data_IF_668832055538
#
_entry.id   IF_668832055538
#
_cell.length_a   1.000
_cell.length_b   1.000
_cell.length_c   1.000
_cell.angle_alpha   90.00
_cell.angle_beta   90.00
_cell.angle_gamma   90.00
#
_symmetry.space_group_name_H-M   'P 1'
#
loop_
_entity.id
_entity.type
_entity.pdbx_description
1 polymer ?
#
# COMPACT_ATOMS: atom_id res chain seq x y z
N UNK A 1 -24.19 -30.36 6.42
CA UNK A 1 -23.71 -31.37 7.07
C UNK A 1 -24.52 -32.84 7.12
N UNK A 2 -24.08 -33.63 6.86
CA UNK A 2 -24.60 -35.40 6.79
C UNK A 2 -24.26 -35.49 8.34
N UNK A 3 -25.09 -36.59 9.11
CA UNK A 3 -24.64 -37.05 10.24
C UNK A 3 -25.45 -38.90 10.43
N UNK A 4 -24.46 -40.08 10.49
CA UNK A 4 -25.04 -41.08 10.04
C UNK A 4 -24.92 -41.28 11.95
N UNK A 5 -26.08 -42.58 11.88
CA UNK A 5 -26.16 -43.18 13.31
C UNK A 5 -26.68 -44.22 12.45
N UNK A 6 -25.97 -45.27 12.97
CA UNK A 6 -26.46 -46.77 12.44
C UNK A 6 -27.25 -47.26 13.89
N UNK A 7 -28.11 -47.77 13.87
CA UNK A 7 -28.86 -48.89 14.29
C UNK A 7 -28.83 -49.92 13.60
N UNK A 8 -29.18 -51.21 13.43
CA UNK A 8 -29.05 -52.58 12.62
C UNK A 8 -31.03 -52.46 12.21
N UNK A 9 -30.94 -51.79 10.74
CA UNK A 9 -32.26 -52.42 10.19
C UNK A 9 -32.66 -50.66 9.54
N UNK A 10 -32.74 -49.78 9.87
CA UNK A 10 -33.54 -48.43 9.67
C UNK A 10 -32.99 -47.27 9.06
N UNK A 11 -32.24 -47.59 8.09
CA UNK A 11 -31.92 -45.75 7.42
C UNK A 11 -32.88 -45.08 7.31
N UNK A 12 -32.80 -44.05 8.30
CA UNK A 12 -34.12 -43.02 7.86
C UNK A 12 -32.81 -41.68 7.49
N UNK A 13 -33.25 -41.55 6.55
CA UNK A 13 -32.67 -40.50 5.46
C UNK A 13 -33.48 -39.33 5.89
N UNK A 14 -33.06 -37.95 6.55
CA UNK A 14 -33.55 -36.80 6.93
C UNK A 14 -32.57 -35.77 6.36
N UNK A 15 -33.19 -35.53 5.10
CA UNK A 15 -32.62 -34.05 3.94
C UNK A 15 -33.26 -33.18 5.35
N UNK A 16 -31.91 -32.35 6.00
CA UNK A 16 -32.36 -30.76 6.16
C UNK A 16 -32.22 -30.10 4.96
N UNK A 17 -33.90 -29.46 4.87
CA UNK A 17 -33.88 -28.63 3.74
C UNK A 17 -32.79 -27.65 4.08
N UNK A 18 -32.29 -26.84 3.11
CA UNK A 18 -31.44 -25.80 2.68
C UNK A 18 -31.94 -24.60 3.35
N UNK A 19 -31.37 -23.90 4.07
CA UNK A 19 -31.65 -23.15 4.81
C UNK A 19 -32.25 -21.95 3.60
N UNK A 20 -33.55 -21.88 3.87
CA UNK A 20 -34.52 -21.08 3.54
C UNK A 20 -33.96 -19.96 4.52
N UNK A 21 -34.07 -18.81 3.76
CA UNK A 21 -34.31 -17.22 4.48
C UNK A 21 -35.60 -17.48 5.12
N UNK A 22 -34.93 -16.97 6.62
CA UNK A 22 -36.32 -17.18 7.51
C UNK A 22 -37.52 -16.37 6.48
N UNK A 23 -38.84 -16.33 6.52
CA UNK A 23 -39.76 -15.36 6.17
C UNK A 23 -39.95 -14.31 7.06
N UNK A 24 -39.97 -13.46 6.75
CA UNK A 24 -40.00 -12.05 7.31
C UNK A 24 -41.44 -11.35 7.58
N UNK A 25 -41.97 -13.00 9.11
CA UNK A 25 -43.47 -12.75 9.44
C UNK A 25 -43.67 -11.26 10.39
N UNK A 26 -44.42 -10.26 9.88
CA UNK A 26 -44.54 -8.94 9.94
C UNK A 26 -45.76 -9.67 10.92
N UNK A 27 -45.06 -9.05 12.02
CA UNK A 27 -45.62 -9.05 13.74
C UNK A 27 -47.16 -8.82 13.27
N UNK A 28 -48.14 -9.50 13.17
CA UNK A 28 -49.33 -9.41 13.12
C UNK A 28 -49.96 -9.04 14.65
N UNK A 29 -50.08 -7.81 15.32
CA UNK A 29 -50.85 -7.41 16.10
C UNK A 29 -50.29 -5.81 16.80
N UNK A 30 -50.71 -5.27 17.90
CA UNK A 30 -50.36 -4.25 18.40
C UNK A 30 -48.84 -3.86 19.36
N UNK A 31 -48.31 -3.40 18.95
CA UNK A 31 -46.87 -3.11 20.20
C UNK A 31 -47.10 -3.18 20.99
N UNK A 32 -46.87 -3.61 22.00
CA UNK A 32 -46.74 -3.71 23.68
C UNK A 32 -46.35 -2.33 24.09
N UNK A 33 -46.80 -1.72 24.55
CA UNK A 33 -46.76 -0.14 25.06
C UNK A 33 -45.04 0.05 25.60
N UNK A 34 -44.50 -1.12 26.52
CA UNK A 34 -43.25 -1.18 26.59
C UNK A 34 -42.38 -1.50 25.84
N UNK A 35 -42.47 -2.20 24.36
CA UNK A 35 -41.43 -2.34 23.72
C UNK A 35 -41.48 -1.00 22.84
N UNK A 36 -42.85 -0.30 22.53
CA UNK A 36 -42.58 0.81 22.02
C UNK A 36 -41.75 2.18 22.70
N UNK A 37 -41.88 2.46 23.93
CA UNK A 37 -41.14 2.76 24.73
C UNK A 37 -39.82 2.40 25.13
N UNK A 38 -39.33 1.27 25.21
CA UNK A 38 -38.06 0.60 24.80
C UNK A 38 -37.27 1.27 23.36
N UNK A 39 -37.99 0.89 22.26
CA UNK A 39 -37.46 1.72 20.89
C UNK A 39 -37.61 3.09 21.22
N UNK A 40 -38.31 3.97 21.42
CA UNK A 40 -38.19 5.31 21.77
C UNK A 40 -37.05 5.53 22.02
N UNK A 41 -36.97 4.93 23.39
CA UNK A 41 -35.87 5.13 24.73
C UNK A 41 -34.03 4.76 23.73
N UNK A 42 -34.51 3.67 23.42
CA UNK A 42 -32.79 3.83 22.36
C UNK A 42 -32.75 4.26 20.94
N UNK A 43 -34.07 4.87 20.77
CA UNK A 43 -33.80 6.11 19.68
C UNK A 43 -33.35 7.03 20.02
N UNK A 44 -33.73 7.44 20.74
CA UNK A 44 -33.45 9.10 21.31
C UNK A 44 -32.14 8.63 21.66
N UNK A 45 -31.70 7.87 22.45
CA UNK A 45 -29.80 7.36 23.19
C UNK A 45 -29.04 7.52 21.68
N UNK A 46 -29.66 6.80 20.57
CA UNK A 46 -28.80 6.62 19.93
C UNK A 46 -28.53 7.63 18.63
N UNK A 47 -29.65 8.58 18.75
CA UNK A 47 -29.82 10.24 17.85
C UNK A 47 -29.09 11.00 18.75
N UNK A 48 -28.70 10.73 20.19
CA UNK A 48 -28.03 12.13 21.20
C UNK A 48 -26.39 11.30 20.55
N UNK A 49 -26.12 10.21 20.70
CA UNK A 49 -25.26 9.72 20.03
C UNK A 49 -24.26 10.17 18.90
N UNK A 50 -25.31 9.58 17.98
CA UNK A 50 -25.53 10.44 16.56
C UNK A 50 -25.11 11.39 16.19
N UNK A 51 -25.86 12.40 16.87
CA UNK A 51 -25.61 13.96 16.48
C UNK A 51 -24.75 14.65 17.43
N UNK A 52 -23.75 13.96 18.42
CA UNK A 52 -22.31 14.80 19.23
C UNK A 52 -21.40 14.85 18.10
N UNK A 53 -20.85 15.90 18.22
CA UNK A 53 -19.95 16.61 17.47
C UNK A 53 -18.68 15.99 18.04
N UNK A 54 -18.03 15.82 16.66
CA UNK A 54 -16.42 15.74 17.38
C UNK A 54 -15.65 16.24 17.56
N UNK A 55 -14.89 16.65 18.52
CA UNK A 55 -13.86 17.49 19.10
C UNK A 55 -12.83 17.62 17.93
N UNK A 56 -11.99 16.94 17.28
CA UNK A 56 -11.36 17.42 16.01
C UNK A 56 -12.01 17.80 14.78
N UNK A 57 -14.02 17.74 14.68
CA UNK A 57 -14.22 17.79 13.31
C UNK A 57 -14.46 19.57 13.33
N UNK A 58 -13.35 20.43 13.19
CA UNK A 58 -13.56 21.94 12.91
C UNK A 58 -13.51 22.31 11.59
N UNK A 59 -14.61 23.14 11.13
CA UNK A 59 -14.54 23.25 9.86
C UNK A 59 -14.51 25.30 9.85
N UNK A 60 -13.46 25.21 8.66
CA UNK A 60 -13.81 27.05 8.54
C UNK A 60 -14.14 27.32 7.14
N UNK A 61 -14.62 26.05 6.14
CA UNK A 61 -15.28 26.62 5.43
C UNK A 61 -15.97 25.23 5.24
N UNK A 62 -17.31 25.25 4.17
CA UNK A 62 -17.84 24.23 4.02
C UNK A 62 -16.91 23.39 3.52
N UNK A 63 -17.37 21.81 3.65
CA UNK A 63 -16.56 20.95 3.48
C UNK A 63 -17.75 19.77 2.57
N UNK A 64 -17.36 19.67 1.12
CA UNK A 64 -17.86 18.83 0.20
C UNK A 64 -18.13 17.21 0.28
N UNK A 65 -18.52 16.61 -0.45
CA UNK A 65 -18.32 14.80 -0.69
C UNK A 65 -16.43 15.16 -1.03
N UNK A 66 -16.03 15.80 -2.11
CA UNK A 66 -14.78 15.02 -2.65
C UNK A 66 -13.46 15.90 -1.42
N UNK A 67 -13.63 16.87 -1.16
CA UNK A 67 -13.18 17.42 -0.01
C UNK A 67 -12.86 16.50 1.32
N UNK A 68 -14.54 16.06 1.77
CA UNK A 68 -14.40 14.72 2.63
C UNK A 68 -14.04 13.52 2.80
N UNK A 69 -13.70 12.66 1.04
CA UNK A 69 -13.17 11.97 0.66
C UNK A 69 -11.57 12.08 0.94
N UNK A 70 -11.30 12.98 0.35
CA UNK A 70 -9.19 13.62 0.48
C UNK A 70 -9.61 13.34 1.71
N UNK A 71 -10.23 13.86 2.95
CA UNK A 71 -9.66 14.10 4.38
C UNK A 71 -9.53 13.09 5.13
N UNK A 72 -10.92 11.67 4.51
CA UNK A 72 -10.57 10.15 4.69
C UNK A 72 -9.11 9.58 3.98
N UNK A 73 -8.88 10.02 2.93
CA UNK A 73 -8.04 9.67 2.64
C UNK A 73 -6.39 10.09 2.72
N UNK A 74 -6.08 11.06 3.64
CA UNK A 74 -5.24 11.77 4.00
C UNK A 74 -4.96 11.19 5.60
N UNK A 75 -6.02 11.12 6.56
CA UNK A 75 -5.87 10.36 7.47
C UNK A 75 -5.64 9.12 7.60
N UNK A 76 -6.24 8.21 6.41
CA UNK A 76 -6.19 6.75 6.19
C UNK A 76 -4.29 6.72 5.65
N UNK A 77 -3.80 7.90 5.18
CA UNK A 77 -2.42 7.66 4.91
C UNK A 77 -1.51 7.93 6.03
N UNK A 78 -1.87 9.03 6.85
CA UNK A 78 -1.18 9.51 8.29
C UNK A 78 -1.20 7.94 9.14
N UNK A 79 -2.16 7.55 9.56
CA UNK A 79 -2.83 6.19 10.43
C UNK A 79 -1.76 4.95 10.16
N UNK A 80 -2.02 4.81 8.81
CA UNK A 80 -1.07 3.78 8.13
C UNK A 80 0.82 4.25 7.58
N UNK A 81 0.73 4.80 7.57
CA UNK A 81 2.10 5.82 7.11
C UNK A 81 2.25 5.35 5.52
N UNK A 82 1.24 5.53 4.89
CA UNK A 82 1.44 5.17 3.19
C UNK A 82 1.48 6.27 2.69
N UNK A 83 1.79 6.24 1.84
CA UNK A 83 2.60 7.50 0.58
C UNK A 83 1.54 7.23 -0.25
N UNK A 84 0.72 6.64 -0.81
CA UNK A 84 -0.64 6.31 -1.82
C UNK A 84 -1.79 5.95 -1.06
N UNK A 85 -2.69 6.74 -1.00
CA UNK A 85 -4.45 6.64 -0.63
C UNK A 85 -4.91 6.21 -1.56
N UNK A 86 -5.81 5.18 -2.31
CA UNK A 86 -6.82 5.14 -3.00
C UNK A 86 -8.16 4.70 -2.64
N UNK A 87 -9.49 5.19 -3.29
CA UNK A 87 -10.82 4.50 -2.73
C UNK A 87 -11.56 5.12 -4.00
N UNK A 88 -12.60 3.85 -4.36
CA UNK A 88 -12.95 4.17 -5.25
C UNK A 88 -14.55 5.39 -5.01
N UNK A 89 -14.70 6.21 -5.96
CA UNK A 89 -15.56 7.55 -5.85
C UNK A 89 -16.95 7.13 -4.87
N UNK A 90 -17.46 5.54 -5.35
CA UNK A 90 -18.73 4.73 -4.45
C UNK A 90 -18.90 4.90 -2.88
N UNK A 91 -17.43 4.90 -2.33
CA UNK A 91 -17.54 4.77 -1.07
C UNK A 91 -17.53 5.48 -0.17
N UNK A 92 -17.83 7.03 -0.59
CA UNK A 92 -18.66 8.13 0.36
C UNK A 92 -19.76 8.34 -0.67
N UNK A 93 -21.38 7.96 0.31
CA UNK A 93 -22.17 8.17 -0.28
C UNK A 93 -22.68 9.48 0.24
N UNK A 94 -23.91 10.53 -0.66
CA UNK A 94 -24.26 11.48 -0.83
C UNK A 94 -25.40 11.27 0.35
N UNK A 95 -25.36 10.38 1.69
CA UNK A 95 -26.53 9.97 2.74
C UNK A 95 -25.90 11.37 3.24
N UNK A 96 -24.70 11.73 3.72
CA UNK A 96 -24.82 12.76 4.15
C UNK A 96 -24.73 14.41 3.79
N UNK A 97 -25.42 14.57 4.58
CA UNK A 97 -26.01 16.42 4.40
C UNK A 97 -24.78 16.91 3.49
N UNK A 98 -23.89 16.72 2.90
CA UNK A 98 -23.04 17.61 1.97
C UNK A 98 -23.44 18.89 1.56
N UNK A 99 -23.01 20.23 1.56
CA UNK A 99 -21.44 20.31 2.64
C UNK A 99 -21.81 20.35 4.03
N UNK A 100 -21.12 19.56 4.53
CA UNK A 100 -20.90 19.57 5.53
C UNK A 100 -20.69 21.40 6.33
N UNK A 101 -20.92 21.72 7.29
CA UNK A 101 -20.46 23.05 7.64
C UNK A 101 -20.59 23.12 9.61
N UNK A 102 -19.70 23.64 10.38
CA UNK A 102 -19.00 24.52 11.32
C UNK A 102 -18.12 23.06 12.15
N UNK A 103 -19.13 22.12 12.20
CA UNK A 103 -18.25 20.99 12.78
C UNK A 103 -18.33 19.38 12.30
N UNK A 104 -18.08 18.62 12.31
CA UNK A 104 -18.10 17.26 11.87
C UNK A 104 -19.05 16.58 12.96
N UNK A 105 -20.31 15.59 12.60
CA UNK A 105 -20.90 14.83 14.10
C UNK A 105 -20.41 13.22 13.56
N UNK A 106 -20.81 12.46 14.53
CA UNK A 106 -21.05 11.16 14.25
C UNK A 106 -21.91 10.73 13.47
N UNK A 107 -22.52 11.00 13.12
CA UNK A 107 -23.80 10.51 11.92
C UNK A 107 -23.37 11.15 10.45
N UNK A 108 -22.31 12.65 10.40
CA UNK A 108 -22.07 12.67 9.16
C UNK A 108 -21.17 11.56 8.64
N UNK A 109 -20.23 11.46 9.45
CA UNK A 109 -19.21 9.73 9.44
C UNK A 109 -19.90 9.06 8.82
N UNK A 110 -20.89 8.66 9.75
CA UNK A 110 -21.66 7.03 9.38
C UNK A 110 -22.39 7.12 8.20
N UNK A 111 -23.74 8.25 7.97
CA UNK A 111 -24.25 8.39 6.42
C UNK A 111 -23.33 8.46 5.33
N UNK A 112 -21.83 9.03 5.63
CA UNK A 112 -20.90 9.01 4.48
C UNK A 112 -20.47 8.03 4.33
N UNK A 113 -20.18 6.95 5.11
CA UNK A 113 -19.42 5.84 4.99
C UNK A 113 -20.24 4.67 5.79
N UNK A 114 -21.17 4.36 5.24
CA UNK A 114 -22.13 3.65 5.31
C UNK A 114 -21.27 1.96 5.38
N UNK A 115 -20.62 1.37 4.56
CA UNK A 115 -20.05 0.28 4.45
C UNK A 115 -19.20 -0.05 5.51
N UNK A 116 -19.51 -1.70 5.88
CA UNK A 116 -18.82 -2.04 6.64
C UNK A 116 -17.42 -2.76 5.86
N UNK A 117 -16.61 -1.95 5.84
CA UNK A 117 -14.89 -2.40 4.86
C UNK A 117 -13.52 -2.38 5.72
N UNK A 118 -12.66 -2.95 5.03
CA UNK A 118 -11.28 -2.29 5.79
C UNK A 118 -10.78 -1.95 4.75
N UNK A 119 -9.55 -1.34 6.04
CA UNK A 119 -8.38 -0.58 5.18
C UNK A 119 -7.08 -2.12 4.74
N UNK A 120 -6.87 -2.10 3.91
CA UNK A 120 -5.65 -2.70 3.44
C UNK A 120 -4.40 -2.16 3.09
N UNK A 121 -3.17 -2.11 3.37
CA UNK A 121 -1.68 -1.91 3.16
C UNK A 121 -1.15 -2.53 1.90
N UNK A 122 -0.72 -1.96 0.99
CA UNK A 122 0.32 -3.23 0.09
C UNK A 122 1.23 -1.84 -0.45
N UNK A 123 1.92 -2.87 -1.13
CA UNK A 123 2.88 -2.19 -1.92
C UNK A 123 2.90 -2.35 -3.58
N UNK A 124 3.39 -1.41 -4.42
CA UNK A 124 3.05 -1.16 -5.53
C UNK A 124 4.13 -0.75 -6.69
N UNK A 125 4.57 -0.95 -7.56
CA UNK A 125 5.70 -0.71 -8.09
C UNK A 125 5.28 0.27 -8.67
N UNK A 126 5.93 1.13 -9.20
CA UNK A 126 6.09 2.62 -9.81
C UNK A 126 5.75 2.45 -11.31
N UNK A 127 6.60 1.66 -12.21
CA UNK A 127 5.68 1.58 -13.29
C UNK A 127 3.99 0.79 -13.23
N UNK A 128 3.65 -0.14 -12.75
CA UNK A 128 2.12 -0.41 -12.03
C UNK A 128 1.42 0.85 -11.84
N UNK A 129 2.24 1.41 -10.93
CA UNK A 129 0.97 2.87 -9.92
C UNK A 129 0.94 3.44 -11.81
N UNK A 130 1.68 3.73 -12.54
CA UNK A 130 2.24 4.50 -13.76
C UNK A 130 1.21 4.05 -14.46
N UNK A 131 1.07 3.05 -15.02
CA UNK A 131 -0.29 2.17 -15.83
C UNK A 131 -1.25 2.56 -15.42
N UNK A 132 -1.53 2.26 -14.05
CA UNK A 132 -3.29 2.54 -14.05
C UNK A 132 -3.13 3.97 -13.56
N UNK A 133 -2.42 5.17 -13.10
CA UNK A 133 -3.25 6.61 -12.67
C UNK A 133 -3.12 7.01 -14.68
N UNK A 134 -2.74 6.09 -15.39
CA UNK A 134 -2.61 6.54 -17.07
C UNK A 134 -4.02 5.85 -17.82
N UNK A 135 -4.40 5.18 -16.94
CA UNK A 135 -5.71 3.88 -17.25
C UNK A 135 -7.18 5.00 -17.20
N UNK A 136 -7.97 4.23 -18.33
CA UNK A 136 -9.13 5.22 -18.22
C UNK A 136 -9.98 5.00 -16.96
N UNK A 137 -9.57 3.79 -16.16
CA UNK A 137 -9.87 3.18 -14.68
C UNK A 137 -10.03 4.52 -13.65
N UNK A 138 -9.13 4.52 -13.73
CA UNK A 138 -8.56 5.58 -12.87
C UNK A 138 -9.30 6.80 -12.19
N UNK A 139 -10.04 6.94 -13.20
CA UNK A 139 -11.27 8.07 -13.09
C UNK A 139 -12.11 7.40 -11.95
N UNK A 140 -12.66 6.27 -12.01
CA UNK A 140 -13.43 5.48 -10.40
C UNK A 140 -13.07 5.92 -9.21
N UNK A 141 -11.92 6.25 -9.09
CA UNK A 141 -10.75 6.62 -7.98
C UNK A 141 -11.28 8.06 -7.70
N UNK A 142 -10.61 7.57 -6.29
CA UNK A 142 -9.95 9.44 -5.66
C UNK A 142 -8.87 8.87 -5.49
N UNK A 143 -7.46 9.57 -5.19
CA UNK A 143 -6.21 9.22 -5.02
C UNK A 143 -5.58 10.77 -4.31
N UNK A 144 -4.86 10.49 -3.31
CA UNK A 144 -4.22 11.37 -2.73
C UNK A 144 -2.38 10.70 -2.60
N UNK A 145 -1.50 11.56 -2.64
CA UNK A 145 -0.38 11.40 -2.46
C UNK A 145 0.29 11.28 -4.41
N UNK A 146 -0.47 11.56 -4.99
CA UNK A 146 0.00 11.31 -6.57
C UNK A 146 -0.67 12.41 -7.01
N UNK A 147 -0.13 13.27 -7.75
CA UNK A 147 -0.32 13.90 -9.13
C UNK A 147 0.27 14.55 -10.47
N UNK A 148 -0.54 14.38 -11.44
CA UNK A 148 0.13 14.38 -12.54
C UNK A 148 0.64 16.52 -12.65
N UNK A 149 1.83 16.29 -13.26
CA UNK A 149 2.39 17.59 -13.61
C UNK A 149 2.71 17.21 -15.27
N UNK A 150 2.10 18.17 -16.24
CA UNK A 150 1.77 17.76 -17.58
C UNK A 150 2.01 16.43 -17.91
N UNK A 151 3.06 15.93 -18.76
CA UNK A 151 3.08 14.34 -18.81
C UNK A 151 3.92 13.55 -17.68
N UNK A 152 4.25 13.87 -16.81
CA UNK A 152 4.70 13.84 -16.01
C UNK A 152 3.74 13.29 -14.60
N UNK A 153 4.19 11.95 -13.86
CA UNK A 153 3.72 11.81 -12.66
C UNK A 153 4.92 11.88 -11.32
N UNK A 154 4.00 12.41 -10.39
CA UNK A 154 4.29 13.00 -9.24
C UNK A 154 4.02 11.99 -8.10
N UNK A 155 4.82 11.39 -7.11
CA UNK A 155 4.52 11.10 -5.59
C UNK A 155 5.02 11.75 -4.37
N UNK A 156 4.21 12.30 -4.06
CA UNK A 156 4.32 13.55 -3.06
C UNK A 156 5.14 14.75 -3.43
N UNK A 157 4.81 15.02 -4.21
CA UNK A 157 5.47 16.23 -5.51
C UNK A 157 6.87 15.75 -5.90
N UNK A 158 7.40 14.65 -5.68
CA UNK A 158 8.69 13.76 -6.22
C UNK A 158 8.83 13.28 -7.46
N UNK A 159 9.43 13.24 -8.73
CA UNK A 159 9.08 12.43 -9.75
C UNK A 159 8.74 10.93 -9.65
N UNK A 160 7.94 10.31 -9.89
CA UNK A 160 7.64 8.66 -9.93
C UNK A 160 8.74 8.25 -10.34
N UNK A 161 9.28 7.69 -9.50
CA UNK A 161 10.73 6.10 -9.86
C UNK A 161 10.01 4.96 -10.21
N UNK A 162 9.75 4.70 -11.64
CA UNK A 162 9.22 3.22 -12.02
C UNK A 162 9.88 2.26 -11.38
N UNK A 163 11.19 1.85 -10.94
CA UNK A 163 11.66 0.63 -10.79
C UNK A 163 11.22 0.84 -9.14
N UNK A 164 10.61 1.70 -8.38
CA UNK A 164 10.41 1.86 -6.83
C UNK A 164 8.90 1.70 -6.56
N UNK A 165 9.09 0.48 -5.25
CA UNK A 165 7.63 0.20 -4.28
C UNK A 165 7.11 1.51 -4.06
N UNK A 166 6.18 1.82 -3.71
CA UNK A 166 5.43 2.91 -2.88
C UNK A 166 4.75 1.53 -2.09
N UNK A 167 4.40 2.34 -0.62
CA UNK A 167 3.66 2.10 -0.06
C UNK A 167 2.08 2.64 -0.42
N UNK A 168 1.34 1.78 -0.32
CA UNK A 168 -0.52 2.54 -1.03
C UNK A 168 -1.52 1.91 0.31
N UNK A 169 -2.43 2.68 0.77
CA UNK A 169 -3.54 2.02 1.62
C UNK A 169 -4.73 2.19 0.84
N UNK A 170 -5.47 1.04 0.87
CA UNK A 170 -6.97 1.70 0.00
C UNK A 170 -7.93 0.47 0.86
N UNK A 171 -9.18 0.34 0.50
CA UNK A 171 -10.27 -0.22 0.95
C UNK A 171 -10.16 -1.87 0.52
N UNK A 172 -10.77 -2.71 1.73
CA UNK A 172 -10.72 -4.17 1.32
C UNK A 172 -11.44 -4.33 0.10
N UNK A 173 -12.20 -4.02 -0.25
CA UNK A 173 -13.22 -4.13 -1.66
C UNK A 173 -11.94 -3.22 -2.77
N UNK A 174 -11.25 -2.10 -2.97
CA UNK A 174 -10.67 -2.19 -3.91
C UNK A 174 -9.39 -2.85 -4.40
N UNK A 175 -8.43 -3.83 -2.99
CA UNK A 175 -7.69 -4.52 -2.94
C UNK A 175 -8.16 -5.75 -3.75
N UNK A 176 -9.31 -6.07 -3.06
CA UNK A 176 -9.86 -7.79 -3.96
C UNK A 176 -10.35 -7.42 -5.32
N UNK A 177 -9.89 -6.27 -5.92
CA UNK A 177 -10.27 -5.96 -7.64
C UNK A 177 -11.11 -5.19 -8.11
N UNK A 178 -12.12 -4.34 -6.56
CA UNK A 178 -13.22 -3.49 -6.83
C UNK A 178 -13.23 -2.59 -7.99
N UNK A 179 -14.21 -2.25 -8.36
CA UNK A 179 -13.87 -1.47 -9.36
C UNK A 179 -12.54 -1.08 -10.97
N UNK A 180 -12.02 -2.07 -10.81
CA UNK A 180 -10.82 -1.99 -11.20
C UNK A 180 -9.65 -1.55 -10.82
N UNK A 181 -9.88 -1.85 -9.54
CA UNK A 181 -8.70 -1.56 -8.56
C UNK A 181 -7.27 -1.96 -8.66
N UNK A 182 -6.03 -2.02 -7.81
CA UNK A 182 -4.66 -2.22 -8.01
C UNK A 182 -4.48 -3.66 -7.62
N UNK A 183 -5.42 -4.40 -7.42
CA UNK A 183 -5.38 -5.97 -7.54
C UNK A 183 -5.36 -6.25 -9.03
N UNK A 184 -5.51 -5.48 -10.00
CA UNK A 184 -5.45 -5.61 -11.21
C UNK A 184 -4.29 -5.87 -12.35
N UNK A 185 -2.94 -5.13 -10.89
CA UNK A 185 -1.77 -4.87 -11.12
C UNK A 185 -0.67 -5.70 -10.88
N UNK A 186 -0.11 -6.56 -12.19
CA UNK A 186 0.93 -8.15 -11.58
C UNK A 186 1.80 -7.19 -10.28
N UNK A 187 2.16 -6.32 -10.18
CA UNK A 187 3.49 -5.92 -9.38
C UNK A 187 2.83 -5.11 -8.07
N UNK A 188 1.48 -5.68 -7.94
CA UNK A 188 0.89 -5.54 -6.12
C UNK A 188 0.89 -6.33 -5.11
N UNK A 189 1.48 -5.80 -4.06
CA UNK A 189 1.20 -7.12 -2.57
C UNK A 189 0.75 -6.47 -1.62
N UNK A 190 -0.27 -7.07 -1.18
CA UNK A 190 -1.09 -6.43 -0.04
C UNK A 190 -0.62 -7.37 1.24
N UNK A 191 -0.69 -6.59 2.96
CA UNK A 191 -0.20 -7.40 3.44
C UNK A 191 -1.14 -8.14 3.92
N UNK A 192 -0.91 -9.45 4.79
CA UNK A 192 -2.29 -10.13 4.70
C UNK A 192 -3.37 -9.83 6.00
N UNK A 193 -3.26 -9.19 6.92
CA UNK A 193 -4.16 -8.73 7.84
C UNK A 193 -4.23 -7.00 7.75
N UNK A 194 -5.93 -6.45 8.03
CA UNK A 194 -6.05 -5.62 7.79
C UNK A 194 -5.96 -4.66 8.80
N UNK A 195 -5.92 -3.27 8.51
CA UNK A 195 -5.52 -2.33 9.28
C UNK A 195 -6.36 -1.75 10.60
N UNK A 196 -7.70 -2.04 10.01
CA UNK A 196 -9.05 -1.09 10.52
C UNK A 196 -9.79 -1.13 9.79
N UNK A 197 -11.24 -0.24 10.24
CA UNK A 197 -12.64 0.14 9.31
C UNK A 197 -12.00 1.40 8.53
N UNK A 198 -11.96 1.71 7.64
CA UNK A 198 -12.19 3.44 7.39
C UNK A 198 -13.01 4.16 7.82
N UNK A 199 -14.27 4.05 8.32
CA UNK A 199 -15.14 4.50 9.10
C UNK A 199 -14.36 4.73 10.83
N UNK A 200 -14.22 3.19 10.83
CA UNK A 200 -13.45 4.07 12.40
C UNK A 200 -12.49 4.67 12.53
N UNK A 201 -11.66 4.29 11.69
CA UNK A 201 -9.97 4.87 11.55
C UNK A 201 -10.24 6.61 11.74
N UNK A 202 -11.37 7.06 10.79
CA UNK A 202 -11.78 8.28 10.98
C UNK A 202 -12.28 9.02 11.97
N UNK A 203 -13.40 8.28 12.57
CA UNK A 203 -13.65 8.47 13.73
C UNK A 203 -13.13 8.84 14.65
N UNK A 204 -12.01 7.58 15.04
CA UNK A 204 -11.30 7.71 16.19
C UNK A 204 -9.74 8.67 15.98
N UNK A 205 -9.54 9.26 14.83
CA UNK A 205 -8.90 10.59 14.56
C UNK A 205 -9.41 11.43 14.63
N UNK A 206 -10.83 12.21 14.30
CA UNK A 206 -11.67 12.98 14.47
C UNK A 206 -11.99 13.64 16.52
N UNK A 207 -12.16 11.76 16.94
CA UNK A 207 -12.11 11.61 18.49
C UNK A 207 -11.18 13.08 19.17
N UNK A 208 -9.73 13.08 18.77
CA UNK A 208 -9.00 13.45 19.48
C UNK A 208 -9.13 15.27 19.04
N UNK A 209 -9.07 16.49 20.25
CA UNK A 209 -9.69 17.54 19.82
C UNK A 209 -8.04 18.08 18.67
N UNK A 210 -8.54 19.36 18.09
CA UNK A 210 -7.28 19.72 16.93
C UNK A 210 -7.77 21.29 17.17
N UNK A 211 -6.71 22.13 16.74
CA UNK A 211 -6.87 23.99 16.66
C UNK A 211 -6.82 23.44 14.98
N UNK A 212 -7.73 24.71 14.88
CA UNK A 212 -7.85 25.29 13.29
C UNK A 212 -8.58 24.21 12.36
N UNK A 213 -8.61 24.33 10.88
CA UNK A 213 -9.51 23.38 9.82
C UNK A 213 -9.36 22.02 9.81
N UNK A 214 -9.63 21.26 9.93
CA UNK A 214 -9.80 19.55 10.45
C UNK A 214 -9.33 19.23 8.70
N UNK A 215 -9.49 19.94 8.04
CA UNK A 215 -8.83 19.57 6.28
C UNK A 215 -7.06 20.11 6.29
N UNK A 216 -6.70 20.77 7.13
CA UNK A 216 -5.04 20.50 7.09
C UNK A 216 -4.54 20.26 8.12
N UNK A 217 -5.50 19.66 9.11
CA UNK A 217 -4.82 18.78 9.89
C UNK A 217 -4.10 18.02 9.47
N UNK A 218 -4.24 16.98 8.66
CA UNK A 218 -3.47 15.37 8.43
C UNK A 218 -2.31 16.03 8.42
N UNK A 219 -1.44 14.92 8.87
CA UNK A 219 0.17 15.20 8.12
C UNK A 219 0.85 14.28 7.64
N UNK A 220 0.84 14.91 6.42
CA UNK A 220 0.93 14.33 5.03
C UNK A 220 2.49 13.50 5.06
N UNK A 221 2.47 12.29 4.96
CA UNK A 221 3.73 11.33 5.11
C UNK A 221 5.06 11.61 4.30
N UNK A 222 4.25 12.10 3.23
CA UNK A 222 5.13 12.97 1.79
C UNK A 222 6.38 14.07 2.69
N UNK A 223 6.30 14.82 4.03
CA UNK A 223 6.80 15.65 4.60
C UNK A 223 7.98 15.01 5.44
N UNK A 224 8.03 13.86 5.53
CA UNK A 224 8.96 12.91 6.07
C UNK A 224 9.97 12.97 5.59
N UNK A 225 11.11 12.49 6.03
CA UNK A 225 12.35 12.23 5.32
C UNK A 225 12.42 10.39 4.74
N UNK A 226 12.41 10.50 3.41
CA UNK A 226 12.66 9.07 2.90
C UNK A 226 13.98 8.56 2.58
N UNK A 227 13.72 7.42 3.22
CA UNK A 227 15.41 7.07 3.22
C UNK A 227 15.43 5.61 1.97
N UNK A 228 16.32 5.64 0.74
CA UNK A 228 16.42 4.79 -0.66
C UNK A 228 17.28 4.15 -0.14
N UNK A 229 17.49 2.63 -0.25
CA UNK A 229 18.92 2.43 -0.23
C UNK A 229 18.80 1.15 -1.51
N UNK A 230 20.21 1.57 -2.23
CA UNK A 230 20.20 0.81 -3.77
C UNK A 230 21.48 0.13 -3.75
N UNK A 231 21.12 -1.29 -4.40
CA UNK A 231 23.06 -1.77 -4.31
C UNK A 231 23.05 -2.50 -5.15
N UNK A 232 24.32 -2.84 -6.13
CA UNK A 232 24.84 -3.73 -7.27
C UNK A 232 25.85 -4.31 -7.10
N UNK A 233 26.18 -5.32 -7.33
CA UNK A 233 27.26 -6.26 -7.13
C UNK A 233 27.45 -7.02 -8.34
N UNK A 234 28.24 -7.17 -9.05
CA UNK A 234 29.43 -7.63 -10.13
C UNK A 234 30.35 -8.12 -9.45
N UNK A 235 30.07 -9.88 -10.02
CA UNK A 235 31.47 -11.03 -9.51
C UNK A 235 31.76 -11.41 -11.05
N UNK A 236 33.14 -11.34 -11.92
CA UNK A 236 33.59 -12.13 -12.61
C UNK A 236 34.71 -12.75 -12.59
N UNK A 237 34.76 -13.83 -12.85
CA UNK A 237 35.61 -14.94 -12.81
C UNK A 237 36.10 -15.33 -14.42
N UNK A 238 37.25 -15.27 -14.97
CA UNK A 238 37.87 -15.52 -16.10
C UNK A 238 39.39 -16.76 -15.60
N UNK A 239 39.17 -17.24 -16.94
CA UNK A 239 40.54 -18.14 -16.85
C UNK A 239 41.09 -18.96 -18.19
N UNK A 240 42.43 -18.15 -18.43
CA UNK A 240 42.55 -18.64 -19.89
C UNK A 240 43.70 -19.94 -19.62
N UNK A 241 43.40 -21.21 -20.34
CA UNK A 241 44.57 -22.14 -20.59
C UNK A 241 44.36 -22.21 -21.59
N UNK A 242 45.85 -22.37 -21.76
CA UNK A 242 46.49 -23.12 -23.53
C UNK A 242 46.81 -24.08 -23.35
N UNK A 243 46.71 -25.10 -24.19
CA UNK A 243 47.58 -26.27 -24.16
C UNK A 243 47.98 -26.52 -25.98
N UNK A 244 48.94 -26.50 -25.82
CA UNK A 244 49.65 -26.65 -26.70
C UNK A 244 49.89 -27.93 -27.67
N UNK A 245 49.85 -28.57 -28.95
CA UNK A 245 50.20 -29.96 -28.96
C UNK A 245 51.92 -30.36 -28.64
N UNK A 246 51.87 -31.64 -28.26
CA UNK A 246 53.23 -31.59 -28.15
C UNK A 246 54.49 -32.11 -29.22
N UNK A 247 54.17 -31.76 -30.62
CA UNK A 247 54.56 -31.26 -31.47
C UNK A 247 55.54 -30.29 -31.87
N UNK A 248 55.08 -28.85 -31.36
CA UNK A 248 54.96 -27.54 -31.07
C UNK A 248 56.29 -27.40 -30.36
N UNK A 249 57.16 -27.10 -30.61
CA UNK A 249 58.51 -26.76 -29.87
C UNK A 249 58.71 -25.28 -30.17
N UNK A 250 58.14 -24.05 -30.60
CA UNK A 250 58.52 -23.00 -31.10
C UNK A 250 58.54 -21.73 -30.17
N UNK A 251 59.88 -21.71 -29.54
CA UNK A 251 59.90 -20.30 -28.70
C UNK A 251 59.06 -19.08 -28.28
N UNK A 252 58.51 -19.23 -29.51
CA UNK A 252 57.23 -17.80 -29.61
C UNK A 252 55.93 -17.92 -29.05
N UNK A 253 55.73 -18.76 -28.64
CA UNK A 253 54.39 -19.43 -27.71
C UNK A 253 54.54 -19.61 -26.45
N UNK A 254 55.42 -19.04 -26.02
CA UNK A 254 55.57 -19.04 -24.00
C UNK A 254 54.20 -18.01 -23.74
N UNK A 255 52.77 -18.49 -23.52
CA UNK A 255 51.90 -18.15 -23.11
C UNK A 255 51.54 -18.31 -21.54
N UNK A 256 51.24 -17.01 -20.94
CA UNK A 256 51.01 -17.06 -19.58
C UNK A 256 49.53 -17.46 -19.69
N UNK A 257 49.50 -18.89 -18.40
CA UNK A 257 47.96 -19.31 -18.15
C UNK A 257 47.73 -17.99 -17.04
N UNK A 258 46.38 -17.71 -17.21
CA UNK A 258 45.97 -16.94 -15.93
C UNK A 258 44.52 -16.84 -16.13
N UNK A 259 43.86 -16.74 -14.47
CA UNK A 259 43.20 -16.25 -13.35
C UNK A 259 42.86 -14.70 -13.25
N UNK A 260 41.85 -13.92 -13.29
CA UNK A 260 41.35 -12.81 -13.02
C UNK A 260 40.10 -12.93 -12.39
N UNK A 261 40.03 -12.39 -11.42
CA UNK A 261 38.60 -12.31 -10.77
C UNK A 261 38.40 -10.53 -10.55
N UNK A 262 37.37 -10.09 -10.89
CA UNK A 262 36.71 -9.06 -10.68
C UNK A 262 35.63 -9.14 -9.84
N UNK A 263 35.38 -8.25 -8.46
CA UNK A 263 33.95 -7.51 -7.91
C UNK A 263 33.90 -6.02 -8.06
N UNK A 264 32.87 -6.00 -8.50
CA UNK A 264 32.84 -4.33 -8.65
C UNK A 264 30.83 -4.15 -7.61
N UNK A 265 31.08 -3.46 -7.02
CA UNK A 265 30.08 -3.33 -5.74
C UNK A 265 29.92 -1.97 -5.86
N UNK A 266 28.87 -1.67 -5.92
CA UNK A 266 28.20 0.24 -5.78
C UNK A 266 27.28 0.11 -4.69
N UNK A 267 26.94 0.88 -4.00
CA UNK A 267 25.61 1.01 -3.24
C UNK A 267 25.75 2.44 -3.01
N UNK A 268 23.91 2.90 -2.69
CA UNK A 268 23.57 4.27 -2.93
C UNK A 268 22.61 4.40 -1.71
N UNK A 269 22.83 5.32 -0.76
CA UNK A 269 22.37 5.84 0.18
C UNK A 269 21.78 7.02 0.46
N UNK A 270 20.23 7.73 0.00
CA UNK A 270 19.61 8.34 -0.32
C UNK A 270 18.67 9.01 0.97
N UNK A 271 18.78 10.20 0.77
CA UNK A 271 17.88 10.72 2.08
C UNK A 271 17.17 12.39 1.32
N UNK A 272 15.55 12.01 1.29
CA UNK A 272 15.22 13.00 0.51
C UNK A 272 13.97 13.35 1.09
N UNK A 273 13.81 14.95 1.30
CA UNK A 273 12.96 15.55 2.20
C UNK A 273 12.23 16.40 1.24
N UNK A 274 11.13 17.23 1.14
CA UNK A 274 11.08 18.40 0.35
C UNK A 274 11.32 19.78 0.32
N UNK A 275 12.32 20.14 1.43
CA UNK A 275 13.58 20.89 2.00
C UNK A 275 15.00 20.82 1.96
N UNK A 276 15.50 19.45 1.70
CA UNK A 276 16.67 18.66 1.58
C UNK A 276 17.02 17.50 0.43
N UNK A 277 17.99 17.30 0.56
CA UNK A 277 18.40 16.08 -0.40
C UNK A 277 19.58 15.94 0.10
N UNK A 278 20.23 14.45 0.84
CA UNK A 278 21.32 13.91 0.79
C UNK A 278 21.34 12.50 0.02
N UNK A 279 22.52 12.27 -0.67
CA UNK A 279 22.60 11.59 -1.69
C UNK A 279 24.10 10.66 -1.03
N UNK A 280 24.24 9.44 -1.47
CA UNK A 280 25.71 8.67 -0.58
C UNK A 280 25.47 8.19 -1.53
N UNK A 281 26.94 7.49 -2.17
CA UNK A 281 27.39 6.79 -3.42
C UNK A 281 29.24 6.06 -2.43
N UNK A 282 28.66 4.63 -2.34
CA UNK A 282 30.34 3.67 -2.01
C UNK A 282 29.91 3.16 -3.18
N UNK A 283 31.15 2.96 -3.52
CA UNK A 283 31.81 2.48 -4.62
C UNK A 283 32.71 1.60 -4.24
N UNK A 284 33.10 0.38 -4.06
CA UNK A 284 34.18 -0.87 -3.87
C UNK A 284 34.35 -1.29 -5.53
N UNK A 285 35.62 -1.36 -6.04
CA UNK A 285 36.32 -2.32 -6.85
C UNK A 285 37.57 -2.86 -6.79
N UNK A 286 37.32 -4.30 -7.14
CA UNK A 286 38.50 -5.18 -6.21
C UNK A 286 38.64 -6.31 -7.38
N UNK A 287 39.86 -6.14 -7.84
CA UNK A 287 40.54 -7.02 -8.90
C UNK A 287 41.36 -7.68 -8.48
N UNK A 288 41.40 -9.12 -8.95
CA UNK A 288 42.54 -9.78 -8.75
C UNK A 288 43.12 -10.81 -10.10
N UNK A 289 44.39 -10.85 -10.38
CA UNK A 289 44.70 -11.68 -11.63
C UNK A 289 46.19 -12.28 -11.05
N UNK A 290 46.27 -13.53 -12.02
CA UNK A 290 47.51 -14.40 -11.37
C UNK A 290 47.76 -14.54 -12.93
N UNK A 291 48.81 -14.59 -13.14
CA UNK A 291 49.62 -15.27 -14.53
C UNK A 291 50.85 -15.92 -14.24
N UNK A 292 50.58 -17.15 -14.49
CA UNK A 292 51.62 -18.16 -14.62
C UNK A 292 52.68 -18.33 -16.07
N UNK A 293 53.88 -17.79 -16.23
CA UNK A 293 54.37 -17.82 -17.05
C UNK A 293 55.26 -19.30 -16.90
N UNK A 294 56.03 -19.82 -17.80
CA UNK A 294 56.54 -21.00 -17.31
C UNK A 294 58.32 -21.37 -17.26
N UNK A 295 58.13 -19.98 -16.49
CA UNK A 295 59.71 -19.35 -15.62
C UNK A 295 59.58 -18.93 -14.35
N UNK A 296 58.31 -19.13 -13.73
CA UNK A 296 58.10 -18.56 -12.51
C UNK A 296 57.00 -17.56 -12.11
N UNK A 297 56.45 -17.59 -10.59
CA UNK A 297 55.04 -16.72 -10.60
C UNK A 297 56.15 -15.55 -10.37
N UNK A 298 55.01 -14.42 -11.47
CA UNK A 298 55.21 -12.77 -11.17
C UNK A 298 53.73 -12.76 -10.92
N UNK A 299 53.38 -13.16 -9.64
CA UNK A 299 52.23 -12.24 -9.16
C UNK A 299 52.25 -10.98 -8.91
N UNK A 300 51.85 -9.74 -9.96
CA UNK A 300 51.61 -8.72 -9.52
C UNK A 300 50.49 -8.24 -9.29
N UNK A 301 50.13 -7.81 -7.99
CA UNK A 301 49.12 -6.83 -7.25
C UNK A 301 49.16 -5.52 -8.24
N UNK A 302 48.16 -5.35 -8.85
CA UNK A 302 47.74 -3.83 -9.24
C UNK A 302 46.08 -3.53 -8.23
N UNK A 303 46.30 -2.97 -6.93
CA UNK A 303 45.35 -2.19 -6.53
C UNK A 303 44.89 -1.06 -6.82
N UNK A 304 43.71 -1.25 -7.70
CA UNK A 304 43.02 0.18 -8.34
C UNK A 304 42.70 1.00 -7.44
N UNK A 305 42.44 2.32 -7.45
CA UNK A 305 42.23 3.72 -6.60
C UNK A 305 40.89 3.18 -5.81
N UNK A 306 41.23 3.57 -4.58
CA UNK A 306 40.35 4.38 -3.86
C UNK A 306 39.27 5.88 -4.18
#
# INVERSE_FOLDING_TARGET
MRVFATEPARVVETSLPAPGTPALVEPEGEVPPAVSALGDAIGEQLCRIATEVLPGGALTAPLDREGFTSLLLDVARESTRSEIAVINRGAVRPIANFPLRGRISRVDVLGALPFDDVLRVGRIKGDALATFVRSVRSARFRMRGVTRDGDSLLVNGRPLAEDQYYRVVTSGFVADGGDGGFAEEDEVTYEPDPVGAPRETLLSWLAIPRRGDITRAPIDPAQRTRWTFRGFIDASLSNTTIANNPNYQDPQLVRSQGTAIQLDAEGHVDAEQPRYTFENTLRLRLGYQQTIDASGDTGLLKIGDL
#
